data_IF_593128922415
#
_entry.id   IF_593128922415
#
_cell.length_a   1.000
_cell.length_b   1.000
_cell.length_c   1.000
_cell.angle_alpha   90.00
_cell.angle_beta   90.00
_cell.angle_gamma   90.00
#
_symmetry.space_group_name_H-M   'P 1'
#
loop_
_entity.id
_entity.type
_entity.pdbx_description
1 polymer ?
#
# COMPACT_ATOMS: atom_id res chain seq x y z
N UNK A 1 -11.50 -4.30 -4.44
CA UNK A 1 -12.48 -3.89 -5.12
C UNK A 1 -12.73 -1.80 -5.01
N UNK A 2 -12.96 -1.26 -6.14
CA UNK A 2 -13.54 0.05 -6.13
C UNK A 2 -15.07 0.11 -5.43
N UNK A 3 -15.48 -0.84 -5.93
CA UNK A 3 -17.44 -0.86 -5.39
C UNK A 3 -17.55 -2.01 -4.81
N UNK A 4 -18.70 -1.55 -3.75
CA UNK A 4 -19.19 -2.25 -2.86
C UNK A 4 -20.20 -3.13 -3.23
N UNK A 5 -20.03 -4.49 -3.44
CA UNK A 5 -21.08 -5.19 -3.88
C UNK A 5 -21.44 -6.14 -2.66
N UNK A 6 -22.77 -5.96 -2.12
CA UNK A 6 -23.49 -6.60 -1.34
C UNK A 6 -24.09 -8.05 -1.43
N UNK A 7 -23.30 -8.94 -0.39
CA UNK A 7 -23.71 -10.13 -1.14
C UNK A 7 -24.46 -11.28 0.21
N UNK A 8 -25.44 -11.21 0.15
CA UNK A 8 -26.88 -11.14 1.24
C UNK A 8 -26.43 -12.55 1.81
N UNK A 9 -25.25 -13.24 1.42
CA UNK A 9 -24.92 -14.75 1.84
C UNK A 9 -23.42 -14.71 2.64
N UNK A 10 -23.11 -13.37 3.17
CA UNK A 10 -22.09 -13.40 3.66
C UNK A 10 -22.11 -13.43 4.91
N UNK A 11 -21.28 -14.85 6.18
CA UNK A 11 -21.04 -14.65 7.29
C UNK A 11 -19.51 -14.53 7.55
N UNK A 12 -19.30 -13.47 8.30
CA UNK A 12 -18.14 -13.11 8.57
C UNK A 12 -18.45 -13.19 10.23
N UNK A 13 -17.51 -13.58 10.83
CA UNK A 13 -16.75 -13.14 12.23
C UNK A 13 -16.97 -11.92 12.63
N UNK A 14 -17.92 -11.54 13.69
CA UNK A 14 -18.45 -10.16 13.99
C UNK A 14 -16.97 -9.65 14.40
N UNK A 15 -16.97 -8.44 14.47
CA UNK A 15 -15.81 -8.29 15.04
C UNK A 15 -15.52 -7.35 16.56
N UNK A 16 -16.79 -7.52 17.40
CA UNK A 16 -16.42 -7.74 18.53
C UNK A 16 -15.90 -9.00 19.23
N UNK A 17 -16.70 -10.13 18.67
CA UNK A 17 -15.66 -11.37 19.05
C UNK A 17 -14.36 -11.51 18.82
N UNK A 18 -13.70 -10.81 17.53
CA UNK A 18 -12.40 -10.59 17.24
C UNK A 18 -11.77 -9.65 18.44
N UNK A 19 -11.84 -8.89 18.52
CA UNK A 19 -11.63 -7.98 19.66
C UNK A 19 -11.30 -8.33 20.69
N UNK A 20 -12.69 -8.82 20.99
CA UNK A 20 -12.57 -10.10 22.62
C UNK A 20 -11.81 -11.15 22.26
N UNK A 21 -11.50 -12.03 21.49
CA UNK A 21 -9.91 -13.01 21.14
C UNK A 21 -8.81 -12.68 21.11
N UNK A 22 -8.44 -11.03 20.67
CA UNK A 22 -7.52 -10.46 20.55
C UNK A 22 -7.04 -10.30 21.94
N UNK A 23 -8.13 -9.64 23.12
CA UNK A 23 -7.74 -9.06 24.04
C UNK A 23 -7.50 -10.46 24.79
N UNK A 24 -7.73 -11.68 24.90
CA UNK A 24 -7.31 -12.73 25.52
C UNK A 24 -6.19 -12.96 25.48
N UNK A 25 -5.24 -13.19 24.07
CA UNK A 25 -3.94 -13.48 23.20
C UNK A 25 -3.24 -12.07 24.22
N UNK A 26 -3.58 -10.56 24.24
CA UNK A 26 -2.74 -9.85 24.47
C UNK A 26 -2.86 -10.07 25.98
N UNK A 27 -3.74 -10.68 26.93
CA UNK A 27 -3.68 -10.55 28.20
C UNK A 27 -2.42 -12.00 29.05
N UNK A 28 -2.60 -12.86 27.84
CA UNK A 28 -1.51 -13.90 28.00
C UNK A 28 -0.24 -13.87 27.72
N UNK A 29 -0.09 -12.16 27.50
CA UNK A 29 1.53 -11.92 27.11
C UNK A 29 2.07 -12.62 25.86
N UNK A 30 1.14 -13.03 24.62
CA UNK A 30 1.83 -13.37 23.61
C UNK A 30 2.03 -12.70 22.14
N UNK A 31 1.06 -11.31 22.33
CA UNK A 31 0.88 -10.20 21.69
C UNK A 31 1.16 -8.80 22.75
N UNK A 32 1.34 -7.85 21.83
CA UNK A 32 1.53 -6.43 22.61
C UNK A 32 0.60 -5.73 21.94
N UNK A 33 0.40 -5.97 21.07
CA UNK A 33 -0.29 -4.76 19.63
C UNK A 33 -0.81 -5.71 18.63
N UNK A 34 -1.73 -5.32 18.38
CA UNK A 34 -2.24 -5.59 16.66
C UNK A 34 -2.51 -4.37 15.96
N UNK A 35 -2.22 -5.34 14.82
CA UNK A 35 -3.10 -4.12 13.66
C UNK A 35 -4.02 -4.75 12.50
N UNK A 36 -4.80 -3.77 11.57
CA UNK A 36 -5.71 -4.76 10.67
C UNK A 36 -4.70 -5.00 9.65
N UNK A 37 -5.06 -5.18 9.04
CA UNK A 37 -4.71 -6.01 7.44
C UNK A 37 -6.08 -5.93 6.06
N UNK A 38 -5.77 -5.30 5.31
CA UNK A 38 -6.62 -5.15 4.17
C UNK A 38 -8.11 -4.32 4.75
N UNK A 39 -8.23 -3.55 5.13
CA UNK A 39 -9.68 -3.01 6.00
C UNK A 39 -10.04 -1.99 5.66
N UNK A 40 -11.17 -1.97 5.66
CA UNK A 40 -12.01 -0.87 4.85
C UNK A 40 -12.22 0.59 6.12
N UNK A 41 -12.67 1.72 4.94
CA UNK A 41 -12.61 2.66 6.39
C UNK A 41 -14.15 2.63 7.56
N UNK A 42 -15.01 2.17 6.91
CA UNK A 42 -16.03 1.11 8.15
C UNK A 42 -15.42 0.38 8.87
N UNK A 43 -14.98 -0.73 8.50
CA UNK A 43 -14.07 -1.71 8.95
C UNK A 43 -12.84 -0.69 10.37
N UNK A 44 -12.75 -0.31 9.71
CA UNK A 44 -11.11 0.62 10.94
C UNK A 44 -12.24 1.19 11.94
N UNK A 45 -12.84 2.07 11.61
CA UNK A 45 -13.92 2.89 12.77
C UNK A 45 -14.66 1.74 13.94
N UNK A 46 -15.46 1.15 13.01
CA UNK A 46 -15.88 -0.72 14.07
C UNK A 46 -14.93 -1.03 14.45
N UNK A 47 -13.12 -1.12 14.03
CA UNK A 47 -12.70 -1.71 14.99
C UNK A 47 -12.15 -1.06 16.37
N UNK A 48 -12.29 0.42 15.63
CA UNK A 48 -11.66 1.89 16.79
C UNK A 48 -12.65 2.00 18.14
N UNK A 49 -14.44 2.23 17.19
CA UNK A 49 -15.43 2.19 18.42
C UNK A 49 -15.71 1.20 19.01
N UNK A 50 -15.51 -0.49 18.62
CA UNK A 50 -15.95 -1.49 20.08
C UNK A 50 -14.29 -1.22 21.01
N UNK A 51 -13.26 -1.04 20.48
CA UNK A 51 -12.32 -0.65 21.29
C UNK A 51 -12.22 -0.01 22.08
N UNK A 52 -12.65 1.65 22.02
CA UNK A 52 -13.02 2.67 22.96
C UNK A 52 -14.38 1.93 23.85
N UNK A 53 -15.47 1.58 23.12
CA UNK A 53 -16.66 1.42 24.07
C UNK A 53 -16.52 0.24 24.88
N UNK A 54 -16.04 -0.63 24.65
CA UNK A 54 -15.84 -1.96 25.28
C UNK A 54 -14.19 -2.17 26.28
N UNK A 55 -14.34 -1.09 26.15
CA UNK A 55 -12.43 -1.05 26.97
C UNK A 55 -11.51 -2.14 25.83
N UNK A 56 -11.64 -2.67 24.96
CA UNK A 56 -11.09 -3.38 24.44
C UNK A 56 -9.13 -3.11 24.01
N UNK A 57 -8.78 -3.71 23.65
CA UNK A 57 -7.35 -3.46 22.90
C UNK A 57 -7.48 -2.43 21.66
N UNK A 58 -6.92 -1.71 21.69
CA UNK A 58 -7.21 -0.59 19.80
C UNK A 58 -5.87 -1.22 18.70
N UNK A 59 -6.15 -1.13 17.95
CA UNK A 59 -5.30 -1.44 16.72
C UNK A 59 -4.59 -0.13 16.63
N UNK A 60 -2.73 -0.58 16.11
CA UNK A 60 -2.05 0.46 16.03
C UNK A 60 -1.93 0.79 14.97
N UNK A 61 -1.96 0.03 14.16
CA UNK A 61 -1.60 0.04 12.58
C UNK A 61 -2.54 -0.91 11.42
N UNK A 62 -3.01 -0.13 10.36
CA UNK A 62 -3.30 -0.65 8.94
C UNK A 62 -2.60 -0.99 7.68
N UNK A 63 -1.83 -2.39 7.81
CA UNK A 63 -1.93 -3.08 6.55
C UNK A 63 -2.24 -3.08 5.02
N UNK A 64 -2.29 -1.93 4.26
CA UNK A 64 -2.80 -1.94 3.09
C UNK A 64 -1.57 -1.52 1.88
N UNK A 65 -2.30 -2.42 0.65
CA UNK A 65 -1.78 -1.89 -0.65
C UNK A 65 -1.67 -0.55 -0.95
N UNK A 66 -0.63 0.61 -0.92
CA UNK A 66 -0.53 1.30 -1.46
C UNK A 66 0.58 1.84 -2.28
N UNK A 67 0.80 2.23 -3.58
CA UNK A 67 1.85 2.60 -4.37
C UNK A 67 0.85 3.75 -5.35
N UNK A 68 2.28 4.06 -6.64
CA UNK A 68 1.63 5.59 -7.32
C UNK A 68 0.56 4.65 -8.37
N UNK A 69 0.23 3.13 -8.46
CA UNK A 69 -1.02 2.60 -8.75
C UNK A 69 -2.36 2.15 -8.48
N UNK A 70 -2.22 2.55 -6.88
CA UNK A 70 -3.26 2.11 -6.74
C UNK A 70 -2.86 2.81 -4.81
N UNK A 71 -3.50 4.13 -5.41
CA UNK A 71 -3.49 5.29 -4.02
C UNK A 71 -5.23 5.22 -3.45
N UNK A 72 -6.04 4.45 -3.53
CA UNK A 72 -7.41 3.83 -2.89
C UNK A 72 -7.37 4.04 -0.91
N UNK A 73 -6.08 4.08 -0.83
CA UNK A 73 -6.03 4.51 0.79
C UNK A 73 -6.05 6.01 1.19
N UNK A 74 -6.14 6.59 0.11
CA UNK A 74 -6.00 7.85 0.49
C UNK A 74 -7.75 8.18 0.22
N UNK A 75 -8.29 7.80 -0.07
CA UNK A 75 -10.02 7.62 -0.02
C UNK A 75 -10.28 7.27 1.72
N UNK A 76 -10.70 7.64 2.32
CA UNK A 76 -11.16 8.06 3.62
C UNK A 76 -10.13 7.18 4.84
N UNK A 77 -9.46 6.18 4.12
CA UNK A 77 -7.81 5.60 5.57
C UNK A 77 -7.18 6.55 5.50
N UNK A 78 -6.55 7.25 4.83
CA UNK A 78 -5.98 8.65 5.00
C UNK A 78 -6.24 9.25 5.88
N UNK A 79 -7.34 9.64 6.28
CA UNK A 79 -7.97 10.97 7.07
C UNK A 79 -8.44 10.15 8.47
N UNK A 80 -8.54 8.99 8.43
CA UNK A 80 -8.91 8.03 9.59
C UNK A 80 -7.37 7.51 10.32
N UNK A 81 -6.74 7.26 9.30
CA UNK A 81 -5.07 6.95 10.04
C UNK A 81 -4.61 8.19 10.84
N UNK A 82 -4.83 9.84 10.08
CA UNK A 82 -4.10 10.43 10.82
C UNK A 82 -5.24 11.30 12.11
N UNK A 83 -6.18 11.20 12.12
CA UNK A 83 -6.85 11.86 12.87
C UNK A 83 -7.30 10.41 14.26
N UNK A 84 -7.54 9.36 13.84
CA UNK A 84 -7.10 8.42 14.95
C UNK A 84 -5.69 7.60 15.47
N UNK A 85 -4.65 8.11 14.59
CA UNK A 85 -3.48 7.67 15.07
C UNK A 85 -3.78 6.60 14.98
N UNK A 86 -3.63 5.83 13.66
CA UNK A 86 -3.43 4.46 13.21
C UNK A 86 -3.33 4.30 11.95
N UNK A 87 -1.43 4.44 11.65
CA UNK A 87 -0.70 4.93 10.53
C UNK A 87 -0.97 3.42 10.23
N UNK A 88 -0.65 3.91 8.14
CA UNK A 88 -0.47 2.81 7.28
C UNK A 88 0.81 2.27 7.17
N UNK A 89 1.00 1.01 7.08
CA UNK A 89 1.78 0.15 6.85
C UNK A 89 2.06 -0.43 5.21
N UNK A 90 2.51 0.06 4.60
CA UNK A 90 2.35 0.42 3.12
C UNK A 90 2.77 -1.06 2.45
N UNK A 91 2.01 -2.17 2.15
CA UNK A 91 2.74 -3.05 1.37
C UNK A 91 2.77 -2.93 -0.20
N UNK A 92 3.53 -3.60 -0.65
CA UNK A 92 3.48 -3.42 -2.70
C UNK A 92 3.49 -2.42 -2.94
N UNK A 93 4.72 -1.54 -2.24
CA UNK A 93 5.12 -0.06 -2.69
C UNK A 93 5.32 0.15 -3.96
N UNK A 94 5.68 -1.27 -4.75
CA UNK A 94 6.80 -1.10 -6.01
C UNK A 94 5.91 -1.59 -6.60
N UNK A 95 4.45 -2.28 -6.50
CA UNK A 95 3.43 -2.92 -7.23
C UNK A 95 4.40 -4.11 -7.91
N UNK A 96 4.52 -5.21 -7.02
CA UNK A 96 5.62 -5.99 -7.20
C UNK A 96 6.60 -6.16 -8.32
N UNK A 97 7.07 -5.18 -8.02
CA UNK A 97 8.40 -4.63 -9.02
C UNK A 97 7.75 -3.85 -10.48
N UNK A 98 6.47 -3.95 -10.73
CA UNK A 98 6.24 -3.26 -11.64
C UNK A 98 6.82 -1.62 -12.34
N UNK A 99 6.67 -0.95 -11.21
CA UNK A 99 7.31 0.74 -10.87
C UNK A 99 8.83 0.37 -11.09
N UNK A 100 9.54 -0.44 -10.86
CA UNK A 100 10.97 -0.17 -11.84
C UNK A 100 11.15 -0.13 -13.21
N UNK A 101 10.08 -0.28 -14.01
CA UNK A 101 9.78 -0.83 -15.34
C UNK A 101 10.75 -1.76 -16.03
N UNK A 102 10.74 -2.55 -15.06
CA UNK A 102 11.14 -3.90 -16.07
C UNK A 102 10.58 -4.80 -16.71
N UNK A 103 9.15 -4.71 -16.43
CA UNK A 103 8.35 -5.74 -17.55
C UNK A 103 7.89 -4.82 -18.48
N UNK A 104 8.20 -3.71 -18.60
CA UNK A 104 7.64 -2.95 -19.91
C UNK A 104 8.04 -3.39 -20.87
N UNK A 105 7.24 -3.23 -22.42
CA UNK A 105 7.71 -3.65 -23.15
C UNK A 105 7.50 -5.14 -23.36
N UNK A 106 6.76 -5.73 -22.84
CA UNK A 106 6.42 -7.15 -22.77
C UNK A 106 7.65 -8.03 -22.00
N UNK A 107 8.60 -7.31 -21.91
CA UNK A 107 10.07 -7.93 -20.71
C UNK A 107 8.93 -9.30 -19.69
N UNK A 108 9.96 -9.83 -19.84
CA UNK A 108 9.93 -11.08 -18.39
C UNK A 108 11.26 -11.27 -17.85
N UNK A 109 11.34 -10.78 -17.08
CA UNK A 109 12.89 -11.18 -16.12
C UNK A 109 13.06 -12.30 -15.68
N UNK A 110 13.68 -13.68 -15.93
CA UNK A 110 13.92 -14.99 -15.66
C UNK A 110 13.12 -14.87 -13.83
N UNK A 111 13.98 -14.10 -13.13
CA UNK A 111 14.01 -14.41 -11.74
C UNK A 111 13.02 -13.02 -10.90
N UNK A 112 12.06 -12.26 -11.88
CA UNK A 112 11.38 -11.36 -11.28
C UNK A 112 9.59 -12.33 -11.20
N UNK A 113 9.22 -11.61 -9.76
CA UNK A 113 7.77 -12.19 -9.70
C UNK A 113 6.98 -12.30 -10.32
N UNK A 114 6.04 -11.62 -11.51
CA UNK A 114 5.40 -11.46 -12.46
C UNK A 114 5.97 -12.44 -13.41
N UNK A 115 6.49 -12.93 -13.82
CA UNK A 115 6.97 -13.91 -14.43
C UNK A 115 6.78 -15.29 -13.79
N UNK A 116 7.70 -15.25 -12.96
CA UNK A 116 7.59 -16.64 -11.87
C UNK A 116 6.37 -16.72 -11.06
N UNK A 117 5.36 -15.82 -11.06
CA UNK A 117 3.70 -16.25 -10.77
C UNK A 117 2.70 -15.47 -11.43
N UNK A 118 2.07 -16.54 -12.09
CA UNK A 118 0.94 -16.09 -13.24
C UNK A 118 -0.28 -15.95 -12.23
N UNK A 119 -0.54 -15.84 -11.09
CA UNK A 119 -1.30 -15.87 -10.19
C UNK A 119 -1.60 -13.96 -9.95
N UNK A 120 0.19 -13.26 -9.88
CA UNK A 120 -0.29 -12.22 -9.53
C UNK A 120 -0.56 -11.03 -10.49
N UNK A 121 -1.94 -11.16 -10.81
CA UNK A 121 -2.55 -10.59 -12.44
C UNK A 121 -2.72 -9.01 -11.88
N UNK A 122 -3.20 -8.39 -10.66
CA UNK A 122 -3.47 -7.02 -10.53
C UNK A 122 -2.57 -6.15 -11.09
N UNK A 123 -1.42 -5.66 -11.32
CA UNK A 123 -0.33 -4.66 -11.96
C UNK A 123 -0.35 -4.95 -13.14
N UNK A 124 -0.91 -5.83 -14.16
CA UNK A 124 -0.80 -6.47 -15.46
C UNK A 124 -2.40 -5.77 -16.13
N UNK A 125 -3.09 -5.38 -15.68
CA UNK A 125 -4.56 -5.20 -16.69
C UNK A 125 -5.01 -3.73 -16.45
N UNK A 126 -5.81 -3.02 -17.54
CA UNK A 126 -6.32 -2.26 -17.87
C UNK A 126 -5.40 -0.81 -18.55
N UNK A 127 -5.12 0.49 -18.04
CA UNK A 127 -4.26 1.25 -18.25
C UNK A 127 -2.92 1.06 -17.02
N UNK A 128 -2.40 0.08 -16.70
CA UNK A 128 -1.68 -0.35 -15.71
C UNK A 128 -0.39 -0.24 -16.60
N UNK A 129 -0.42 -0.87 -17.70
CA UNK A 129 1.47 0.09 -18.42
C UNK A 129 1.48 1.50 -18.60
N UNK A 130 0.32 1.59 -19.39
CA UNK A 130 0.82 3.18 -19.72
C UNK A 130 0.99 3.64 -18.72
N UNK A 131 0.47 3.39 -17.53
CA UNK A 131 0.55 4.77 -16.00
C UNK A 131 2.09 3.79 -15.85
N UNK A 132 2.68 2.81 -15.57
CA UNK A 132 3.83 3.02 -15.37
C UNK A 132 4.99 3.51 -16.11
N UNK A 133 4.64 3.54 -17.61
CA UNK A 133 5.45 3.72 -18.55
C UNK A 133 5.54 5.24 -18.31
N UNK A 134 4.85 6.02 -17.85
CA UNK A 134 4.45 7.22 -17.40
C UNK A 134 5.37 7.95 -16.34
N UNK A 135 5.16 7.12 -15.25
CA UNK A 135 5.71 7.08 -14.12
C UNK A 135 7.64 6.97 -14.26
N UNK A 136 7.92 6.11 -15.22
CA UNK A 136 9.43 5.56 -15.36
C UNK A 136 9.83 6.50 -16.25
N UNK A 137 9.10 7.30 -17.45
CA UNK A 137 9.45 8.32 -18.24
C UNK A 137 9.73 9.55 -17.48
N UNK A 138 8.55 10.10 -16.44
CA UNK A 138 8.85 10.82 -15.47
C UNK A 138 9.94 11.03 -14.92
N UNK A 139 10.30 9.79 -13.68
CA UNK A 139 11.64 9.68 -13.05
C UNK A 139 12.85 9.51 -14.09
N UNK A 140 13.07 9.06 -15.17
CA UNK A 140 14.05 9.13 -15.88
C UNK A 140 14.33 10.62 -16.71
N UNK A 141 13.46 11.40 -16.69
CA UNK A 141 13.41 12.88 -17.40
C UNK A 141 13.87 13.70 -16.17
N UNK A 142 13.68 13.63 -14.71
CA UNK A 142 13.97 14.17 -13.36
C UNK A 142 15.31 13.20 -13.11
N UNK A 143 16.18 12.72 -13.91
CA UNK A 143 17.50 12.11 -13.43
C UNK A 143 17.37 10.99 -11.99
N UNK A 144 16.38 10.39 -12.23
CA UNK A 144 15.88 9.69 -11.09
C UNK A 144 15.29 8.09 -11.28
N UNK A 145 16.24 6.80 -10.49
CA UNK A 145 15.84 5.61 -10.52
C UNK A 145 13.97 5.83 -10.56
N UNK A 146 13.28 4.98 -11.11
CA UNK A 146 11.94 4.45 -10.83
C UNK A 146 11.90 4.06 -9.74
N UNK A 147 12.24 3.29 -9.48
CA UNK A 147 12.36 2.78 -8.19
C UNK A 147 12.43 3.43 -6.80
N UNK A 148 13.72 4.58 -6.91
CA UNK A 148 13.51 5.14 -5.72
C UNK A 148 12.60 6.05 -5.71
N UNK A 149 12.25 6.62 -6.74
CA UNK A 149 10.71 8.26 -7.25
C UNK A 149 10.12 7.32 -6.48
N UNK A 150 9.47 5.91 -6.81
CA UNK A 150 8.14 5.41 -6.23
C UNK A 150 8.25 5.02 -5.05
N UNK A 151 9.58 4.56 -4.32
CA UNK A 151 9.61 4.43 -2.81
C UNK A 151 9.29 5.87 -2.17
N UNK A 152 10.37 6.47 -2.33
CA UNK A 152 9.96 8.18 -1.77
C UNK A 152 8.57 8.91 -1.74
N UNK A 153 7.95 8.51 -2.94
CA UNK A 153 6.45 9.32 -2.93
C UNK A 153 5.66 8.50 -1.27
N UNK A 154 5.74 6.75 -1.55
CA UNK A 154 4.84 6.40 -0.38
C UNK A 154 5.48 6.85 0.57
N UNK A 155 6.89 7.04 0.75
CA UNK A 155 7.45 7.11 2.33
C UNK A 155 7.12 8.58 3.00
N UNK A 156 7.00 9.53 1.63
CA UNK A 156 6.27 10.93 2.20
C UNK A 156 5.42 11.48 2.57
N UNK A 157 4.43 10.28 2.78
CA UNK A 157 3.01 10.71 2.85
C UNK A 157 2.97 10.46 4.39
N UNK A 158 2.29 11.88 5.05
CA UNK A 158 2.12 11.79 6.53
C UNK A 158 1.28 11.05 7.27
N UNK A 159 0.51 9.94 6.29
CA UNK A 159 0.13 8.88 6.60
C UNK A 159 0.22 7.56 6.99
N UNK A 160 1.90 7.41 6.50
CA UNK A 160 2.34 6.54 6.60
C UNK A 160 3.11 6.06 7.59
N UNK A 161 3.19 5.22 8.54
CA UNK A 161 3.95 4.56 9.40
C UNK A 161 5.44 4.22 9.03
N UNK A 162 4.96 2.71 8.03
CA UNK A 162 6.75 1.96 7.30
C UNK A 162 6.13 1.57 6.35
N UNK A 163 6.85 1.82 5.52
CA UNK A 163 7.25 1.28 3.82
C UNK A 163 7.87 0.03 4.01
N UNK A 164 7.09 -1.32 3.40
CA UNK A 164 7.26 -2.48 3.80
C UNK A 164 7.99 -2.87 1.95
N UNK A 165 8.97 -3.13 1.94
CA UNK A 165 9.94 -2.92 0.74
C UNK A 165 10.25 -4.74 0.69
N UNK A 166 11.02 -5.47 -0.20
CA UNK A 166 11.29 -6.62 -0.27
C UNK A 166 12.27 -6.66 -1.27
N UNK A 167 13.64 -7.03 -1.72
CA UNK A 167 14.50 -7.20 -2.27
C UNK A 167 15.30 -8.58 -1.91
N UNK A 168 15.48 -9.29 -3.45
CA UNK A 168 15.98 -10.45 -3.36
C UNK A 168 17.43 -10.38 -4.19
N UNK A 169 18.45 -9.65 -4.02
CA UNK A 169 19.43 -9.51 -3.99
C UNK A 169 20.26 -7.91 -3.15
N UNK A 170 21.49 -7.82 -2.58
CA UNK A 170 21.69 -6.98 -2.19
C UNK A 170 21.87 -5.36 -2.99
N UNK A 171 21.78 -5.79 -4.53
CA UNK A 171 21.92 -4.33 -4.85
C UNK A 171 20.19 -3.84 -4.89
N UNK A 172 19.26 -4.23 -5.24
CA UNK A 172 17.86 -4.22 -4.79
C UNK A 172 18.10 -3.28 -3.57
N UNK A 173 18.18 -4.21 -2.70
CA UNK A 173 18.07 -3.76 -1.11
C UNK A 173 19.25 -1.98 -0.75
N UNK A 174 19.92 -1.47 -1.55
CA UNK A 174 21.05 -1.04 -1.26
C UNK A 174 19.73 0.23 -1.92
N UNK A 175 19.56 -0.02 -3.61
CA UNK A 175 18.75 0.90 -4.01
C UNK A 175 17.33 1.11 -3.27
N UNK A 176 16.63 0.35 -2.50
CA UNK A 176 15.15 0.67 -2.10
C UNK A 176 15.79 1.35 -0.70
N UNK A 177 16.82 1.15 0.06
CA UNK A 177 17.22 2.08 1.33
C UNK A 177 17.29 3.16 1.10
N UNK A 178 18.29 3.93 -0.44
CA UNK A 178 18.79 5.09 -0.73
C UNK A 178 17.84 5.88 -1.08
N UNK A 179 16.56 4.98 -1.52
CA UNK A 179 15.18 6.22 -1.67
C UNK A 179 14.37 6.82 -0.40
N UNK A 180 14.79 6.25 0.98
CA UNK A 180 14.57 7.05 2.22
C UNK A 180 15.46 8.03 2.44
N UNK A 181 16.25 8.39 1.88
CA UNK A 181 16.90 10.20 1.31
C UNK A 181 16.40 10.88 0.81
N UNK A 182 15.83 10.49 -0.40
CA UNK A 182 15.34 11.07 -1.65
C UNK A 182 13.97 12.00 -1.08
N UNK A 183 14.18 13.63 -1.25
CA UNK A 183 13.19 14.37 -1.45
C UNK A 183 13.00 14.62 -2.60
N UNK A 184 11.60 14.46 -3.09
CA UNK A 184 10.94 15.06 -4.16
C UNK A 184 10.49 16.32 -4.36
N UNK A 185 10.63 16.86 -5.56
CA UNK A 185 10.66 18.38 -5.65
C UNK A 185 8.90 18.61 -6.02
N UNK A 186 8.74 19.74 -5.88
CA UNK A 186 7.14 20.14 -5.35
C UNK A 186 6.86 19.59 -7.25
N UNK A 187 7.69 20.20 -8.71
CA UNK A 187 7.57 20.20 -9.34
C UNK A 187 7.38 18.67 -10.21
N UNK A 188 8.39 17.14 -9.30
CA UNK A 188 8.07 15.87 -9.32
C UNK A 188 6.95 15.78 -8.88
N UNK A 189 6.22 16.23 -7.60
CA UNK A 189 5.23 15.95 -6.63
C UNK A 189 4.04 16.51 -7.67
N UNK A 190 3.92 17.54 -9.15
CA UNK A 190 2.79 17.93 -9.48
C UNK A 190 2.60 16.77 -11.06
N UNK A 191 3.59 16.54 -11.06
CA UNK A 191 4.12 15.43 -12.51
C UNK A 191 3.43 14.29 -12.11
N UNK A 192 3.74 13.82 -11.01
CA UNK A 192 3.06 12.36 -10.49
C UNK A 192 1.70 12.62 -10.58
N UNK A 193 1.34 13.36 -9.77
CA UNK A 193 -0.01 13.99 -9.16
C UNK A 193 -1.16 13.94 -10.88
N UNK A 194 -0.18 14.97 -12.30
CA UNK A 194 -1.04 14.82 -13.25
C UNK A 194 -1.36 13.29 -14.22
N UNK A 195 -0.28 12.52 -13.87
CA UNK A 195 -0.19 11.17 -14.15
C UNK A 195 -1.47 10.36 -13.02
N UNK A 196 -1.82 10.84 -12.05
CA UNK A 196 -2.68 9.95 -11.59
C UNK A 196 -4.10 10.25 -11.93
N UNK A 197 -3.92 11.74 -12.11
CA UNK A 197 -4.98 11.81 -12.44
C UNK A 197 -5.83 11.34 -14.36
N UNK A 198 -5.14 11.34 -14.74
CA UNK A 198 -4.97 10.29 -16.25
C UNK A 198 -5.35 9.03 -15.89
N UNK A 199 -4.87 8.26 -14.77
CA UNK A 199 -4.75 6.79 -14.57
C UNK A 199 -5.00 6.82 -13.55
N UNK A 200 -6.07 7.42 -12.74
CA UNK A 200 -6.64 7.10 -11.29
C UNK A 200 -6.88 5.50 -11.15
N UNK A 201 -6.07 5.61 -9.82
CA UNK A 201 -6.01 4.02 -9.47
C UNK A 201 -6.34 2.57 -10.44
N UNK A 202 -5.04 2.36 -11.47
CA UNK A 202 -5.37 1.27 -12.31
C UNK A 202 -5.21 0.41 -11.71
N UNK A 203 -4.82 -0.01 -10.33
CA UNK A 203 -4.94 -1.74 -10.35
C UNK A 203 -5.03 -1.37 -8.33
N UNK A 204 -6.72 -1.43 -8.20
CA UNK A 204 -6.92 -1.19 -6.88
C UNK A 204 -7.10 -2.54 -5.98
#
# INVERSE_FOLDING_TARGET
QLNYVHDSKEVSTPILETLEALAGIQNSGKIRHFGLSNETPWGTMRFLHYSETQQLPRAVSIQNPYNLLNRTFEIGLAEIAHREQVGLLAYSPLAFGALSGKYLQGNQPENARLTLYSRFVRYKKGHAENAIQSYVDLAQENGLDPTQMALAYVSSRHFLTSNIIGATSMEQLKTNLISSELELSEELLEGIEKIHGLYTNPCP
#
